data_IF_684813572558
#
_entry.id   IF_684813572558
#
_cell.length_a   1.000
_cell.length_b   1.000
_cell.length_c   1.000
_cell.angle_alpha   90.00
_cell.angle_beta   90.00
_cell.angle_gamma   90.00
#
_symmetry.space_group_name_H-M   'P 1'
#
loop_
_entity.id
_entity.type
_entity.pdbx_description
1 polymer ?
#
# COMPACT_ATOMS: atom_id res chain seq x y z
N UNK A 1 -23.58 11.22 -5.94
CA UNK A 1 -22.52 12.25 -5.78
C UNK A 1 -21.66 11.75 -4.24
N UNK A 2 -20.79 11.72 -4.43
CA UNK A 2 -19.60 11.38 -3.08
C UNK A 2 -19.18 12.85 -2.97
N UNK A 3 -18.75 12.68 -1.74
CA UNK A 3 -17.65 14.02 -1.59
C UNK A 3 -16.24 13.81 -1.13
N UNK A 4 -15.93 12.82 -1.44
CA UNK A 4 -14.29 11.90 -1.10
C UNK A 4 -14.74 11.00 -2.70
N UNK A 5 -13.28 10.95 -3.46
CA UNK A 5 -13.34 10.25 -4.51
C UNK A 5 -12.14 9.39 -4.02
N UNK A 6 -12.70 7.73 -3.88
CA UNK A 6 -12.07 6.89 -3.33
C UNK A 6 -11.94 5.31 -3.99
N UNK A 7 -10.67 5.06 -3.97
CA UNK A 7 -10.22 3.95 -5.10
C UNK A 7 -9.44 2.52 -4.38
N UNK A 8 -9.54 1.31 -4.83
CA UNK A 8 -8.89 0.25 -3.98
C UNK A 8 -7.35 0.47 -5.30
N UNK A 9 -6.50 0.28 -4.76
CA UNK A 9 -4.88 -0.58 -5.33
C UNK A 9 -3.90 -1.20 -4.48
N UNK A 10 -3.77 -2.50 -5.32
CA UNK A 10 -2.94 -3.69 -4.86
C UNK A 10 -2.07 -4.04 -5.38
N UNK A 11 -1.62 -2.86 -5.98
CA UNK A 11 0.11 -2.96 -6.83
C UNK A 11 0.81 -3.03 -5.82
N UNK A 12 1.87 -4.02 -6.21
CA UNK A 12 2.64 -4.37 -4.90
C UNK A 12 3.88 -3.65 -5.45
N UNK A 13 4.60 -3.72 -6.19
CA UNK A 13 5.75 -3.07 -7.25
C UNK A 13 5.89 -1.98 -7.31
N UNK A 14 6.60 -1.36 -6.71
CA UNK A 14 6.35 -0.10 -6.13
C UNK A 14 6.66 1.24 -7.62
N UNK A 15 7.22 0.35 -8.64
CA UNK A 15 7.42 1.13 -9.50
C UNK A 15 6.30 1.42 -10.42
N UNK A 16 5.66 0.45 -10.39
CA UNK A 16 4.33 0.31 -11.29
C UNK A 16 3.16 1.16 -9.79
N UNK A 17 2.88 1.29 -9.20
CA UNK A 17 2.00 1.66 -8.46
C UNK A 17 2.78 3.12 -8.14
N UNK A 18 3.63 3.68 -8.47
CA UNK A 18 3.78 4.85 -8.65
C UNK A 18 3.67 5.46 -10.07
N UNK A 19 3.93 4.79 -10.74
CA UNK A 19 3.31 5.11 -12.89
C UNK A 19 1.91 5.20 -12.10
N UNK A 20 1.14 4.17 -11.59
CA UNK A 20 -0.36 4.12 -11.64
C UNK A 20 -0.69 5.71 -10.64
N UNK A 21 -0.38 5.98 -9.93
CA UNK A 21 -0.64 6.91 -9.03
C UNK A 21 -0.29 8.18 -9.48
N UNK A 22 0.87 8.41 -10.45
CA UNK A 22 1.36 9.98 -10.31
C UNK A 22 1.29 10.93 -11.11
N UNK A 23 -0.08 10.15 -12.29
CA UNK A 23 -1.20 10.87 -12.83
C UNK A 23 -1.84 12.28 -12.14
N UNK A 24 -2.32 11.58 -10.63
CA UNK A 24 -3.28 12.81 -9.91
C UNK A 24 -2.37 13.85 -9.49
N UNK A 25 -1.29 13.87 -9.71
CA UNK A 25 -0.36 15.21 -9.41
C UNK A 25 -1.25 16.04 -10.80
N UNK A 26 -1.07 15.58 -11.34
CA UNK A 26 -1.69 16.48 -13.18
C UNK A 26 -3.38 16.69 -13.06
N UNK A 27 -4.17 16.01 -12.06
CA UNK A 27 -5.53 16.12 -11.88
C UNK A 27 -6.09 14.75 -13.12
N UNK A 28 -5.19 13.89 -12.85
CA UNK A 28 -5.46 12.46 -13.66
C UNK A 28 -5.30 11.34 -12.53
N UNK A 29 -5.94 11.11 -11.31
CA UNK A 29 -6.08 10.01 -10.57
C UNK A 29 -6.42 8.80 -11.38
N UNK A 30 -5.33 7.59 -10.99
CA UNK A 30 -5.78 6.27 -10.95
C UNK A 30 -7.24 5.92 -10.68
N UNK A 31 -7.57 5.58 -11.59
CA UNK A 31 -9.15 4.65 -11.66
C UNK A 31 -8.82 3.43 -11.90
N UNK A 32 -9.29 2.38 -10.83
CA UNK A 32 -9.20 0.82 -10.90
C UNK A 32 -10.18 0.09 -12.19
N UNK A 33 -11.45 1.20 -12.34
CA UNK A 33 -12.39 0.51 -12.88
C UNK A 33 -13.41 1.67 -13.59
N UNK A 34 -12.64 2.70 -14.52
CA UNK A 34 -13.15 3.74 -15.11
C UNK A 34 -14.10 3.20 -16.01
N UNK A 35 -14.69 2.14 -16.49
CA UNK A 35 -15.98 1.69 -16.99
C UNK A 35 -17.44 1.91 -16.08
N UNK A 36 -16.84 1.84 -14.50
CA UNK A 36 -17.67 1.55 -13.66
C UNK A 36 -17.94 2.67 -12.91
N UNK A 37 -16.86 3.31 -12.56
CA UNK A 37 -16.55 4.48 -11.53
C UNK A 37 -17.47 5.72 -12.09
N UNK A 38 -17.97 6.77 -11.76
CA UNK A 38 -18.04 7.94 -11.46
C UNK A 38 -17.00 8.61 -12.64
N UNK A 39 -16.86 9.64 -13.15
CA UNK A 39 -15.78 10.16 -13.21
C UNK A 39 -15.17 11.87 -12.44
N UNK A 40 -14.03 11.03 -12.23
CA UNK A 40 -13.17 12.32 -11.29
C UNK A 40 -13.68 13.79 -11.61
N UNK A 41 -13.95 14.65 -11.07
CA UNK A 41 -14.01 16.70 -10.64
C UNK A 41 -13.31 17.04 -9.46
N UNK A 42 -12.38 16.30 -9.40
CA UNK A 42 -11.53 17.25 -8.29
C UNK A 42 -12.06 16.81 -6.50
N UNK A 43 -12.61 15.79 -6.61
CA UNK A 43 -13.25 15.76 -5.19
C UNK A 43 -11.33 15.38 -4.17
N UNK A 44 -11.66 15.55 -3.03
CA UNK A 44 -10.27 15.09 -2.55
C UNK A 44 -10.35 13.27 -2.34
N UNK A 45 -9.25 12.76 -3.12
CA UNK A 45 -8.96 11.55 -3.27
C UNK A 45 -8.14 10.69 -2.24
N UNK A 46 -8.86 10.00 -2.04
CA UNK A 46 -8.18 8.66 -0.94
C UNK A 46 -8.18 7.36 -1.53
N UNK A 47 -6.93 6.92 -1.12
CA UNK A 47 -6.72 5.50 -1.40
C UNK A 47 -7.25 4.62 -0.63
N UNK A 48 -8.61 3.98 -0.73
CA UNK A 48 -9.14 3.34 1.11
C UNK A 48 -8.37 1.99 0.98
N UNK A 49 -8.26 1.20 0.15
CA UNK A 49 -7.63 -0.15 0.29
C UNK A 49 -6.21 0.04 -0.79
N UNK A 50 -5.45 -0.32 -0.02
CA UNK A 50 -3.80 -0.91 -0.52
C UNK A 50 -3.01 -1.86 0.27
N UNK A 51 -2.00 -2.10 -0.79
CA UNK A 51 -1.25 -3.11 0.28
C UNK A 51 -1.73 -4.61 0.92
N UNK A 52 -1.93 -5.27 1.38
CA UNK A 52 -2.71 -6.28 1.90
C UNK A 52 -1.27 -7.62 1.99
N UNK A 53 -0.68 -7.27 1.88
CA UNK A 53 1.05 -8.49 1.90
C UNK A 53 0.59 -9.53 3.03
N UNK A 54 0.60 -10.35 2.32
CA UNK A 54 0.29 -11.66 3.22
C UNK A 54 1.64 -12.26 4.00
N UNK A 55 1.35 -12.48 5.53
CA UNK A 55 2.36 -12.85 6.07
C UNK A 55 1.65 -13.74 7.11
N UNK A 56 2.40 -14.71 7.07
CA UNK A 56 1.83 -16.26 7.80
C UNK A 56 2.87 -16.81 8.58
N UNK A 57 2.30 -17.08 9.39
CA UNK A 57 3.33 -17.43 11.12
C UNK A 57 3.75 -18.92 10.87
N UNK A 58 4.52 -19.64 11.48
CA UNK A 58 5.21 -20.99 10.47
C UNK A 58 4.27 -22.04 11.41
N UNK A 59 3.52 -21.78 12.48
CA UNK A 59 2.32 -22.76 12.87
C UNK A 59 0.89 -22.56 11.92
N UNK A 60 0.66 -21.84 11.02
CA UNK A 60 -0.54 -21.81 10.79
C UNK A 60 -0.41 -22.80 9.26
N UNK A 61 -1.22 -23.82 9.72
CA UNK A 61 -1.76 -25.21 8.75
C UNK A 61 -2.88 -24.85 7.64
N UNK A 62 -3.23 -24.18 7.80
CA UNK A 62 -4.36 -23.66 7.37
C UNK A 62 -4.59 -22.51 4.98
N UNK A 63 -5.13 -23.12 4.77
CA UNK A 63 -4.89 -22.40 3.51
C UNK A 63 -5.32 -20.73 4.04
N UNK A 64 -4.21 -20.12 3.74
CA UNK A 64 -4.28 -18.81 3.71
C UNK A 64 -4.24 -17.96 2.34
N UNK A 65 -4.87 -16.72 2.68
CA UNK A 65 -4.78 -16.01 1.63
C UNK A 65 -4.75 -14.59 1.58
N UNK A 66 -4.34 -13.73 0.90
CA UNK A 66 -3.92 -12.42 1.15
C UNK A 66 -3.52 -12.16 -0.62
N UNK A 67 -3.28 -10.51 -0.89
CA UNK A 67 -2.80 -10.04 -1.75
C UNK A 67 -1.16 -10.51 -2.16
N UNK A 68 -0.74 -10.62 -3.75
CA UNK A 68 0.48 -10.98 -4.50
C UNK A 68 0.97 -11.62 -3.48
N UNK A 69 2.27 -11.47 -3.34
CA UNK A 69 3.47 -12.14 -2.76
C UNK A 69 3.97 -12.61 -1.42
N UNK A 70 3.80 -13.59 -1.00
CA UNK A 70 4.27 -13.33 0.42
C UNK A 70 5.56 -13.46 0.82
N UNK A 71 6.16 -12.40 2.22
CA UNK A 71 6.90 -12.30 2.28
C UNK A 71 8.01 -13.25 2.84
N UNK A 72 8.82 -13.70 2.50
CA UNK A 72 10.10 -14.84 2.54
C UNK A 72 10.57 -14.72 4.41
N UNK A 73 10.70 -13.46 4.90
CA UNK A 73 10.78 -13.05 5.89
C UNK A 73 10.33 -11.55 6.55
N UNK A 74 10.19 -11.33 7.95
CA UNK A 74 9.71 -9.76 8.67
C UNK A 74 10.91 -9.01 8.08
N UNK A 75 11.48 -8.91 7.74
CA UNK A 75 12.79 -7.64 6.99
C UNK A 75 12.15 -7.94 5.46
N UNK A 76 11.59 -8.91 4.60
CA UNK A 76 11.42 -8.32 3.54
C UNK A 76 9.55 -7.68 3.92
N UNK A 77 9.04 -8.46 4.36
CA UNK A 77 7.77 -7.66 4.78
C UNK A 77 7.89 -6.58 5.47
N UNK A 78 8.52 -5.72 5.93
CA UNK A 78 8.76 -4.28 5.98
C UNK A 78 9.51 -3.45 4.81
N UNK A 79 10.29 -3.98 4.14
CA UNK A 79 10.66 -3.65 3.32
C UNK A 79 9.57 -3.19 1.92
N UNK A 80 9.20 -4.32 1.66
CA UNK A 80 7.32 -4.27 0.83
C UNK A 80 6.81 -3.37 0.91
N UNK A 81 6.45 -3.12 2.43
CA UNK A 81 5.80 -2.50 3.21
C UNK A 81 5.76 -0.63 3.37
N UNK A 82 7.21 -0.39 3.53
CA UNK A 82 7.97 0.63 3.38
C UNK A 82 7.88 1.19 2.02
N UNK A 83 8.29 0.31 1.14
CA UNK A 83 8.10 0.43 -0.50
C UNK A 83 6.72 1.47 -0.85
N UNK A 84 5.68 0.50 -0.97
CA UNK A 84 4.10 0.85 -1.09
C UNK A 84 3.93 2.05 -0.32
N UNK A 85 4.01 2.20 0.96
CA UNK A 85 3.90 3.18 1.81
C UNK A 85 4.10 4.79 1.47
N UNK A 86 5.40 4.44 1.40
CA UNK A 86 6.33 5.82 0.46
C UNK A 86 6.18 6.47 -0.76
N UNK A 87 5.08 5.40 -1.48
CA UNK A 87 4.86 5.87 -2.87
C UNK A 87 3.82 6.16 -2.66
N UNK A 88 2.95 6.20 -1.62
CA UNK A 88 1.53 6.82 -1.48
C UNK A 88 1.80 8.20 -0.69
N UNK A 89 2.31 7.96 0.95
CA UNK A 89 3.09 9.09 0.95
C UNK A 89 3.84 10.33 0.32
N UNK A 90 4.48 9.98 -0.70
CA UNK A 90 4.93 10.94 -1.72
C UNK A 90 4.10 11.49 -2.57
N UNK A 91 2.47 11.06 -2.72
CA UNK A 91 1.96 11.85 -3.49
C UNK A 91 1.02 13.23 -2.87
N UNK A 92 1.06 13.78 -3.76
CA UNK A 92 0.45 14.90 -2.65
C UNK A 92 -0.99 15.34 -3.35
N UNK A 93 -1.86 14.26 -3.94
CA UNK A 93 -3.13 14.44 -4.23
C UNK A 93 -3.92 13.50 -3.81
N UNK A 94 -2.84 12.74 -2.56
CA UNK A 94 -3.77 11.71 -2.11
C UNK A 94 -3.93 12.29 -0.58
N UNK A 95 -4.89 12.68 -0.14
CA UNK A 95 -5.69 13.03 0.70
C UNK A 95 -5.79 11.94 2.19
N UNK A 96 -5.94 11.06 2.11
CA UNK A 96 -6.07 9.74 2.76
C UNK A 96 -5.69 8.37 2.39
N UNK A 97 -5.46 7.74 3.40
CA UNK A 97 -5.25 6.13 2.91
C UNK A 97 -5.51 5.59 3.99
N UNK A 98 -5.82 3.77 3.50
CA UNK A 98 -6.07 2.94 4.60
C UNK A 98 -5.50 1.78 4.37
N UNK A 99 -5.00 1.25 4.84
CA UNK A 99 -3.56 -0.20 4.57
C UNK A 99 -4.86 -1.37 4.63
N UNK A 100 -5.01 -1.93 3.86
CA UNK A 100 -5.09 -3.76 4.27
C UNK A 100 -4.44 -4.22 4.36
N UNK A 101 -4.38 -4.94 5.94
CA UNK A 101 -5.34 -4.52 7.01
C UNK A 101 -4.98 -4.41 8.53
N UNK A 102 -6.10 -4.11 9.06
CA UNK A 102 -5.42 -3.50 10.49
C UNK A 102 -5.22 -5.63 10.94
N UNK A 103 -6.01 -6.34 11.07
CA UNK A 103 -5.50 -7.88 11.92
C UNK A 103 -6.58 -8.35 10.84
N UNK A 104 -5.87 -10.20 10.89
CA UNK A 104 -6.51 -11.11 10.21
C UNK A 104 -7.99 -11.31 10.11
N UNK A 105 -8.59 -11.62 9.15
CA UNK A 105 -9.71 -12.11 9.13
C UNK A 105 -9.66 -13.33 8.75
N UNK A 106 -10.39 -14.58 9.13
CA UNK A 106 -10.69 -15.73 9.25
C UNK A 106 -8.97 -16.41 8.50
N UNK A 107 -9.38 -16.94 7.32
CA UNK A 107 -8.09 -17.42 5.90
C UNK A 107 -7.27 -15.66 5.54
N UNK A 108 -7.87 -14.75 5.91
CA UNK A 108 -7.50 -13.55 5.19
C UNK A 108 -6.02 -13.34 5.93
N UNK A 109 -4.68 -13.49 5.15
CA UNK A 109 -3.69 -13.20 6.38
C UNK A 109 -2.68 -12.11 6.35
N UNK A 110 -3.32 -10.90 5.85
CA UNK A 110 -2.85 -9.57 5.53
C UNK A 110 -2.60 -8.73 6.58
N UNK A 111 -3.07 -8.61 7.26
CA UNK A 111 -3.11 -8.08 8.62
C UNK A 111 -1.74 -7.72 9.59
N UNK A 112 -1.62 -6.80 10.30
CA UNK A 112 -0.61 -6.18 10.97
C UNK A 112 -0.93 -6.80 12.07
N UNK A 113 -1.91 -7.63 12.68
CA UNK A 113 -2.26 -8.07 13.86
C UNK A 113 -2.55 -9.48 13.45
N UNK A 114 -2.38 -10.37 14.24
CA UNK A 114 -3.13 -11.77 14.53
C UNK A 114 -5.30 -11.71 14.09
N UNK A 115 -5.64 -12.64 13.99
CA UNK A 115 -7.11 -12.77 14.21
C UNK A 115 -7.48 -12.11 15.54
N UNK A 116 -6.48 -13.18 16.51
CA UNK A 116 -6.84 -12.98 17.95
C UNK A 116 -6.25 -11.57 18.41
N UNK A 117 -5.92 -10.60 17.73
CA UNK A 117 -5.04 -9.14 18.00
C UNK A 117 -3.73 -9.71 18.25
N UNK A 118 -3.18 -10.34 18.73
CA UNK A 118 -1.36 -10.37 18.81
C UNK A 118 -1.12 -9.48 17.64
N UNK A 119 0.10 -9.23 18.47
CA UNK A 119 1.19 -7.80 17.24
C UNK A 119 2.11 -9.45 16.13
N UNK A 120 2.28 -9.43 15.14
CA UNK A 120 2.85 -9.75 14.15
C UNK A 120 4.14 -9.55 14.38
N UNK A 121 4.37 -8.40 14.37
CA UNK A 121 5.74 -7.23 13.38
C UNK A 121 6.27 -6.27 15.38
N UNK A 122 7.15 -5.42 14.48
CA UNK A 122 7.58 -4.09 16.18
C UNK A 122 6.80 -3.27 15.69
N UNK A 123 5.72 -2.90 16.23
CA UNK A 123 5.08 -1.69 16.46
C UNK A 123 5.08 -0.42 15.95
N UNK A 124 6.84 -0.19 16.31
CA UNK A 124 7.67 1.01 16.50
C UNK A 124 7.89 1.02 15.32
N UNK A 125 8.47 0.35 14.54
CA UNK A 125 8.56 -0.05 13.07
C UNK A 125 7.76 0.54 12.19
N UNK A 126 6.45 -0.46 12.25
CA UNK A 126 5.42 -0.19 11.68
C UNK A 126 4.71 1.42 11.69
N UNK A 127 4.44 2.36 12.98
CA UNK A 127 4.57 3.56 13.54
C UNK A 127 5.79 4.15 12.13
N UNK A 128 6.48 3.95 12.41
CA UNK A 128 7.82 4.76 11.69
C UNK A 128 7.63 4.93 10.29
N UNK A 129 6.78 3.60 9.57
CA UNK A 129 6.70 3.29 7.92
C UNK A 129 5.54 4.46 7.66
N UNK A 130 4.72 4.33 8.40
CA UNK A 130 3.50 4.95 8.10
C UNK A 130 3.39 6.34 8.83
N UNK A 131 4.21 7.03 9.13
CA UNK A 131 4.52 8.28 10.03
C UNK A 131 6.14 9.18 9.87
N UNK A 132 6.32 8.47 8.30
CA UNK A 132 7.28 8.96 7.46
C UNK A 132 7.06 10.33 6.93
N UNK A 133 7.76 11.39 6.79
CA UNK A 133 7.38 12.68 6.47
C UNK A 133 7.47 12.72 4.92
N UNK A 134 6.24 13.14 3.92
CA UNK A 134 6.49 13.14 2.45
C UNK A 134 7.54 13.62 1.95
N UNK A 135 8.88 13.98 2.34
CA UNK A 135 10.11 14.62 1.91
C UNK A 135 10.76 13.39 1.80
N UNK A 136 10.72 12.79 3.07
CA UNK A 136 11.90 11.30 3.19
C UNK A 136 11.11 10.18 2.29
N UNK A 137 9.68 10.43 1.78
CA UNK A 137 9.07 8.96 1.33
C UNK A 137 9.32 9.66 -0.22
N UNK A 138 9.55 10.86 -0.50
CA UNK A 138 9.95 11.22 -1.48
C UNK A 138 11.24 10.72 -2.12
N UNK A 139 12.06 10.81 -1.34
CA UNK A 139 13.68 10.98 -1.32
C UNK A 139 13.72 8.97 -1.59
N UNK A 140 12.96 8.15 -0.81
CA UNK A 140 13.46 6.99 -1.04
C UNK A 140 12.63 6.00 -2.34
N UNK A 141 11.49 7.13 -2.86
CA UNK A 141 11.10 6.72 -3.53
C UNK A 141 11.71 7.63 -5.54
N UNK A 142 12.16 8.49 -5.15
CA UNK A 142 14.03 8.47 -6.36
C UNK A 142 14.44 7.93 -6.10
N UNK A 143 15.05 6.67 -5.62
CA UNK A 143 15.81 5.84 -5.44
C UNK A 143 15.76 4.69 -5.83
N UNK A 144 14.30 4.52 -6.04
CA UNK A 144 13.38 3.05 -6.30
C UNK A 144 13.25 3.10 -8.02
N UNK A 145 13.04 4.37 -7.96
CA UNK A 145 13.28 4.60 -9.71
C UNK A 145 14.28 4.40 -10.27
N UNK A 146 15.31 5.17 -9.58
CA UNK A 146 16.31 5.22 -9.98
C UNK A 146 17.21 4.01 -10.12
N UNK A 147 16.80 2.92 -9.33
CA UNK A 147 17.71 1.24 -9.64
C UNK A 147 16.67 0.69 -10.28
N UNK A 148 15.51 0.87 -10.43
CA UNK A 148 14.63 0.12 -11.65
C UNK A 148 14.95 0.39 -12.61
N UNK A 149 15.46 1.87 -13.11
CA UNK A 149 16.14 2.25 -14.53
C UNK A 149 17.24 1.35 -15.11
N UNK A 150 18.21 1.17 -13.97
CA UNK A 150 19.52 0.51 -14.11
C UNK A 150 19.60 -0.70 -13.93
N UNK A 151 18.61 -1.44 -14.09
CA UNK A 151 18.27 -3.14 -14.23
C UNK A 151 18.03 -3.19 -15.34
N UNK A 152 17.26 -2.34 -16.71
CA UNK A 152 17.36 -2.77 -17.95
C UNK A 152 18.71 -2.37 -18.43
#
# INVERSE_FOLDING_TARGET
LTDIYAEHNYEHDPVALWQQLKGGEEGHPYVGHADKSYPYQGEPYVLDEFGGFTWKNDDDHAMTWGYGTQADSKEAFYRQLENIVDVVLSMKHICGFCYTQLYDVEQERNGIFTYARDRKFNMNRIYGIFTKSREKAQEHVKELLKQASTTK
#
